data_IF_680599153773
#
_entry.id   IF_680599153773
#
_cell.length_a   1.000
_cell.length_b   1.000
_cell.length_c   1.000
_cell.angle_alpha   90.00
_cell.angle_beta   90.00
_cell.angle_gamma   90.00
#
_symmetry.space_group_name_H-M   'P 1'
#
loop_
_entity.id
_entity.type
_entity.pdbx_description
1 polymer ?
#
# COMPACT_ATOMS: atom_id res chain seq x y z
N UNK A 1 -37.16 -14.59 -17.67
CA UNK A 1 -36.52 -15.15 -16.59
C UNK A 1 -37.30 -14.55 -15.44
N UNK A 2 -38.75 -15.67 -15.11
CA UNK A 2 -39.24 -14.68 -13.84
C UNK A 2 -38.92 -14.48 -13.08
N UNK A 3 -39.47 -13.04 -12.37
CA UNK A 3 -39.01 -12.24 -11.31
C UNK A 3 -39.73 -13.16 -9.47
N UNK A 4 -38.75 -14.21 -9.31
CA UNK A 4 -38.66 -15.01 -8.51
C UNK A 4 -38.92 -13.47 -6.95
N UNK A 5 -40.26 -13.41 -6.72
CA UNK A 5 -40.21 -12.37 -5.15
C UNK A 5 -39.84 -13.24 -3.81
N UNK A 6 -38.67 -12.45 -3.13
CA UNK A 6 -38.24 -13.23 -2.15
C UNK A 6 -39.10 -13.36 -1.04
N UNK A 7 -38.37 -14.52 -0.68
CA UNK A 7 -39.11 -15.28 0.53
C UNK A 7 -38.77 -14.17 1.98
N UNK A 8 -39.87 -14.35 2.61
CA UNK A 8 -39.87 -13.34 3.89
C UNK A 8 -39.10 -13.17 4.93
N UNK A 9 -38.38 -14.52 4.81
CA UNK A 9 -37.19 -15.09 5.93
C UNK A 9 -35.90 -14.00 5.32
N UNK A 10 -35.62 -13.63 3.84
CA UNK A 10 -34.32 -13.36 3.46
C UNK A 10 -34.56 -11.61 3.22
N UNK A 11 -33.44 -10.97 3.54
CA UNK A 11 -33.72 -8.98 3.34
C UNK A 11 -33.52 -9.04 1.84
N UNK A 12 -34.24 -8.55 1.11
CA UNK A 12 -33.79 -7.86 -0.40
C UNK A 12 -32.26 -7.45 -0.74
N UNK A 13 -31.48 -6.67 0.64
CA UNK A 13 -30.16 -6.69 0.38
C UNK A 13 -29.16 -7.60 0.42
N UNK A 14 -29.61 -9.19 0.96
CA UNK A 14 -28.77 -10.14 0.66
C UNK A 14 -29.21 -11.14 -0.23
N UNK A 15 -30.70 -11.13 -1.15
CA UNK A 15 -30.66 -11.49 -2.44
C UNK A 15 -30.49 -10.90 -3.61
N UNK A 16 -30.12 -9.43 -3.61
CA UNK A 16 -29.49 -8.72 -4.41
C UNK A 16 -28.04 -8.73 -4.27
N UNK A 17 -27.07 -8.94 -3.49
CA UNK A 17 -25.37 -9.36 -2.91
C UNK A 17 -25.30 -10.45 -3.71
N UNK A 18 -26.36 -11.61 -3.42
CA UNK A 18 -26.01 -12.92 -4.22
C UNK A 18 -25.97 -12.88 -5.81
N UNK A 19 -26.60 -11.90 -5.98
CA UNK A 19 -27.16 -12.11 -7.95
C UNK A 19 -25.83 -11.15 -8.17
N UNK A 20 -25.39 -10.49 -7.12
CA UNK A 20 -24.17 -9.30 -7.62
C UNK A 20 -23.21 -10.71 -7.41
N UNK A 21 -22.90 -11.24 -6.93
CA UNK A 21 -21.63 -12.31 -6.57
C UNK A 21 -22.07 -12.66 -7.48
N UNK A 22 -22.76 -13.40 -8.10
CA UNK A 22 -22.82 -13.75 -9.69
C UNK A 22 -22.95 -13.45 -10.67
N UNK A 23 -23.43 -12.31 -10.65
CA UNK A 23 -22.72 -10.99 -11.85
C UNK A 23 -21.18 -11.08 -11.87
N UNK A 24 -20.75 -11.30 -10.95
CA UNK A 24 -18.76 -10.72 -11.12
C UNK A 24 -18.12 -11.93 -11.11
N UNK A 25 -19.20 -13.26 -10.39
CA UNK A 25 -18.17 -14.41 -11.28
C UNK A 25 -18.73 -14.43 -12.58
N UNK A 26 -19.55 -14.22 -13.06
CA UNK A 26 -19.94 -14.31 -14.83
C UNK A 26 -18.73 -13.23 -15.45
N UNK A 27 -19.04 -11.81 -14.51
CA UNK A 27 -18.20 -10.79 -15.46
C UNK A 27 -16.52 -11.95 -15.52
N UNK A 28 -16.36 -11.92 -14.65
CA UNK A 28 -14.79 -13.23 -14.86
C UNK A 28 -14.46 -13.75 -15.83
N UNK A 29 -16.12 -14.82 -16.67
CA UNK A 29 -15.50 -15.43 -17.14
C UNK A 29 -16.06 -15.03 -18.60
N UNK A 30 -16.70 -13.73 -18.35
CA UNK A 30 -17.38 -13.40 -19.78
C UNK A 30 -16.67 -12.44 -20.70
N UNK A 31 -15.71 -12.05 -20.42
CA UNK A 31 -14.32 -11.20 -20.99
C UNK A 31 -13.73 -12.43 -21.72
N UNK A 32 -14.04 -12.72 -22.86
CA UNK A 32 -13.22 -13.52 -24.02
C UNK A 32 -12.12 -12.64 -24.38
N UNK A 33 -11.35 -12.77 -23.34
CA UNK A 33 -9.72 -12.17 -23.63
C UNK A 33 -9.16 -13.09 -24.38
N UNK A 34 -9.32 -12.89 -25.97
CA UNK A 34 -8.02 -13.16 -26.84
C UNK A 34 -6.67 -12.81 -26.39
N UNK A 35 -6.00 -14.28 -26.41
CA UNK A 35 -4.55 -14.33 -25.74
C UNK A 35 -3.69 -13.51 -26.31
N UNK A 36 -3.88 -12.27 -25.80
CA UNK A 36 -2.82 -11.30 -25.98
C UNK A 36 -1.10 -12.15 -25.89
N UNK A 37 -0.23 -11.34 -26.08
CA UNK A 37 1.03 -12.65 -26.33
C UNK A 37 2.06 -11.94 -24.94
N UNK A 38 1.15 -10.85 -23.97
CA UNK A 38 1.60 -10.83 -22.94
C UNK A 38 0.95 -11.74 -21.52
N UNK A 39 -0.27 -12.29 -21.57
CA UNK A 39 -0.97 -12.85 -20.57
C UNK A 39 -0.40 -14.13 -20.26
N UNK A 40 0.70 -14.74 -21.05
CA UNK A 40 0.68 -16.36 -20.46
C UNK A 40 1.87 -16.20 -19.35
N UNK A 41 1.90 -17.30 -18.24
CA UNK A 41 2.75 -16.88 -16.91
C UNK A 41 3.97 -16.97 -17.32
N UNK A 42 4.39 -17.21 -18.49
CA UNK A 42 5.76 -16.88 -18.92
C UNK A 42 6.43 -15.71 -19.24
N UNK A 43 5.53 -15.07 -19.57
CA UNK A 43 5.93 -13.64 -20.40
C UNK A 43 5.62 -12.73 -19.01
N UNK A 44 4.93 -13.00 -18.04
CA UNK A 44 4.72 -12.58 -16.87
C UNK A 44 6.28 -12.48 -15.96
N UNK A 45 6.41 -14.01 -15.69
CA UNK A 45 7.54 -13.98 -15.39
C UNK A 45 8.80 -13.57 -15.96
N UNK A 46 9.06 -13.34 -16.65
CA UNK A 46 9.63 -12.79 -17.61
C UNK A 46 9.82 -10.88 -17.51
N UNK A 47 8.77 -10.42 -18.04
CA UNK A 47 8.68 -8.92 -17.10
C UNK A 47 9.22 -8.40 -15.77
N UNK A 48 8.41 -9.81 -15.03
CA UNK A 48 9.04 -9.49 -13.50
C UNK A 48 10.49 -9.41 -13.04
N UNK A 49 10.89 -10.50 -14.07
CA UNK A 49 12.25 -10.73 -13.76
C UNK A 49 13.08 -9.43 -14.43
N UNK A 50 13.09 -8.75 -15.73
CA UNK A 50 13.34 -7.52 -16.14
C UNK A 50 12.76 -6.52 -15.36
N UNK A 51 11.76 -6.23 -14.85
CA UNK A 51 11.65 -5.15 -13.50
C UNK A 51 12.23 -5.81 -12.22
N UNK A 52 12.70 -6.91 -11.88
CA UNK A 52 14.05 -7.02 -10.92
C UNK A 52 15.13 -6.03 -11.35
N UNK A 53 15.69 -6.79 -12.67
CA UNK A 53 17.34 -6.27 -13.27
C UNK A 53 17.10 -4.51 -13.04
N UNK A 54 15.66 -4.25 -13.69
CA UNK A 54 15.90 -2.78 -13.72
C UNK A 54 16.01 -1.78 -12.48
N UNK A 55 15.16 -2.62 -11.55
CA UNK A 55 15.45 -1.71 -10.21
C UNK A 55 17.01 -2.57 -9.36
N UNK A 56 17.67 -3.43 -9.85
CA UNK A 56 18.80 -3.44 -9.21
C UNK A 56 19.58 -2.66 -9.98
N UNK A 57 19.46 -2.37 -11.58
CA UNK A 57 20.30 -1.83 -12.03
C UNK A 57 20.16 -0.32 -11.54
N UNK A 58 19.58 0.22 -11.28
CA UNK A 58 18.82 1.90 -10.44
C UNK A 58 19.83 1.48 -9.00
N UNK A 59 19.81 0.72 -8.29
CA UNK A 59 20.05 0.76 -6.83
C UNK A 59 21.52 0.47 -6.60
N UNK A 60 22.41 0.29 -7.93
CA UNK A 60 23.21 -0.83 -7.71
C UNK A 60 24.78 0.26 -7.12
N UNK A 61 24.19 1.71 -7.75
CA UNK A 61 25.54 2.68 -6.89
C UNK A 61 25.50 2.65 -5.40
N UNK A 62 24.54 2.15 -4.96
CA UNK A 62 24.13 2.14 -3.55
C UNK A 62 24.97 0.61 -3.02
N UNK A 63 25.39 -0.09 -3.75
CA UNK A 63 26.19 -1.38 -3.28
C UNK A 63 27.20 -1.02 -2.75
N UNK A 64 27.35 -1.83 -1.23
CA UNK A 64 28.77 -1.10 -0.86
C UNK A 64 29.27 0.17 0.22
N UNK A 65 27.62 0.70 -0.08
CA UNK A 65 27.74 1.85 0.72
C UNK A 65 27.41 2.23 2.13
N UNK A 66 28.02 2.63 3.01
CA UNK A 66 27.59 2.78 4.35
C UNK A 66 25.69 3.64 4.43
N UNK A 67 24.83 2.99 5.15
CA UNK A 67 23.69 3.96 5.34
C UNK A 67 24.07 5.20 6.15
N UNK A 68 23.53 6.41 6.09
CA UNK A 68 23.89 7.48 6.69
C UNK A 68 23.37 7.28 7.92
N UNK A 69 23.61 8.01 9.33
CA UNK A 69 22.99 8.25 10.60
C UNK A 69 21.54 8.28 10.47
N UNK A 70 20.72 7.48 10.04
CA UNK A 70 19.23 7.32 10.06
C UNK A 70 18.59 6.97 11.93
N UNK A 71 17.93 7.86 12.37
CA UNK A 71 17.19 6.94 13.67
C UNK A 71 16.24 6.55 12.86
N UNK A 72 15.88 5.18 13.37
CA UNK A 72 14.33 4.32 13.25
C UNK A 72 13.66 4.36 14.21
N UNK A 73 12.17 4.67 14.11
CA UNK A 73 10.80 5.03 15.26
C UNK A 73 10.41 3.36 15.64
N UNK A 74 10.85 1.91 14.69
CA UNK A 74 10.75 1.11 14.59
C UNK A 74 11.32 -0.42 14.74
N UNK A 75 11.21 -1.27 15.21
CA UNK A 75 12.38 -2.06 15.61
C UNK A 75 12.71 -3.26 14.23
N UNK A 76 11.65 -3.01 13.34
CA UNK A 76 12.07 -3.75 12.04
C UNK A 76 13.43 -4.39 11.33
N UNK A 77 13.45 -2.34 10.99
CA UNK A 77 15.08 -2.52 10.07
C UNK A 77 16.06 -2.68 10.81
N UNK A 78 15.92 -1.86 11.88
CA UNK A 78 17.31 -2.14 12.81
C UNK A 78 17.52 -4.01 13.62
N UNK A 79 16.14 -4.16 13.51
CA UNK A 79 16.62 -5.96 14.26
C UNK A 79 17.28 -6.95 12.82
N UNK A 80 16.60 -6.86 11.42
CA UNK A 80 16.95 -7.17 10.63
C UNK A 80 18.44 -7.28 10.42
N UNK A 81 19.13 -6.09 10.34
CA UNK A 81 20.16 -5.13 10.41
C UNK A 81 21.10 -5.61 11.33
N UNK A 82 21.01 -5.86 12.64
CA UNK A 82 21.47 -6.95 13.58
C UNK A 82 21.69 -8.08 13.23
N UNK A 83 20.75 -8.66 12.69
CA UNK A 83 20.95 -10.27 12.49
C UNK A 83 22.24 -10.35 10.89
N UNK A 84 22.05 -9.14 9.92
CA UNK A 84 23.11 -9.34 9.19
C UNK A 84 24.18 -8.92 9.57
N UNK A 85 24.31 -8.04 10.94
CA UNK A 85 25.87 -7.42 11.35
C UNK A 85 26.13 -9.10 12.09
N UNK A 86 25.85 -10.08 12.88
CA UNK A 86 26.18 -11.10 13.41
C UNK A 86 27.18 -11.72 11.79
N UNK A 87 26.63 -11.97 10.81
CA UNK A 87 27.52 -11.99 10.35
C UNK A 87 28.73 -11.08 9.91
N UNK A 88 29.42 -10.62 10.12
CA UNK A 88 30.66 -10.01 9.81
C UNK A 88 30.44 -8.19 9.03
N UNK A 89 29.04 -8.13 8.91
CA UNK A 89 29.16 -6.88 7.93
C UNK A 89 29.08 -5.58 9.14
N UNK A 90 29.52 -4.56 9.08
CA UNK A 90 29.26 -3.48 10.07
C UNK A 90 27.90 -2.88 10.00
N UNK A 91 27.23 -2.25 11.21
CA UNK A 91 25.78 -1.99 11.09
C UNK A 91 25.15 -1.24 10.26
N UNK A 92 26.18 0.12 10.19
CA UNK A 92 25.65 0.93 9.16
C UNK A 92 25.41 0.19 7.85
N UNK A 93 26.21 -0.40 7.44
CA UNK A 93 26.48 -1.92 5.35
C UNK A 93 24.80 -2.68 5.86
N UNK A 94 25.04 -3.05 7.40
CA UNK A 94 23.80 -3.82 7.01
C UNK A 94 22.29 -3.08 6.77
N UNK A 95 22.29 -1.61 7.77
CA UNK A 95 21.21 -1.18 7.51
C UNK A 95 21.09 -0.77 5.91
N UNK A 96 22.01 -0.22 5.00
CA UNK A 96 21.62 -0.08 3.81
C UNK A 96 21.37 -1.56 3.05
N UNK A 97 22.17 -2.61 3.20
CA UNK A 97 21.39 -3.85 3.02
C UNK A 97 19.73 -4.30 3.05
N UNK A 98 19.58 -3.31 4.18
CA UNK A 98 18.34 -3.97 4.21
C UNK A 98 17.29 -2.90 3.60
N UNK A 99 17.64 -1.69 3.37
CA UNK A 99 16.53 -1.12 2.71
C UNK A 99 16.71 -1.14 1.70
N UNK A 100 18.12 -1.79 0.60
CA UNK A 100 17.80 -2.44 -0.50
C UNK A 100 17.00 -3.02 -0.97
N UNK A 101 17.17 -4.08 0.26
CA UNK A 101 15.96 -5.48 0.19
C UNK A 101 14.72 -4.54 -0.24
N UNK A 102 14.19 -3.84 0.92
CA UNK A 102 12.61 -3.03 0.77
C UNK A 102 12.42 -2.41 -0.23
N UNK A 103 13.75 -1.92 -1.11
CA UNK A 103 13.11 -0.80 -2.36
C UNK A 103 13.47 -2.27 -3.27
N UNK A 104 13.75 -3.38 -3.33
CA UNK A 104 13.82 -4.28 -4.59
C UNK A 104 12.19 -5.15 -4.05
N UNK A 105 12.27 -5.02 -3.29
CA UNK A 105 10.55 -5.99 -3.02
C UNK A 105 9.70 -4.88 -3.56
N UNK A 106 9.40 -3.82 -2.92
CA UNK A 106 8.18 -2.88 -2.85
C UNK A 106 7.72 -3.04 -4.70
N UNK A 107 8.37 -3.22 -5.90
CA UNK A 107 8.25 -3.40 -7.00
C UNK A 107 6.76 -4.61 -6.91
N UNK A 108 7.26 -5.72 -6.53
CA UNK A 108 6.72 -7.17 -6.52
C UNK A 108 5.16 -6.91 -5.77
N UNK A 109 5.71 -6.38 -4.47
CA UNK A 109 4.62 -6.27 -3.62
C UNK A 109 3.39 -5.24 -4.32
N UNK A 110 3.98 -4.03 -5.31
CA UNK A 110 3.02 -3.37 -5.47
C UNK A 110 2.34 -3.92 -7.01
N UNK A 111 3.01 -4.73 -7.68
CA UNK A 111 2.34 -5.67 -8.57
C UNK A 111 0.84 -6.77 -8.81
N UNK A 112 1.49 -7.32 -7.55
CA UNK A 112 0.61 -8.22 -6.79
C UNK A 112 -0.40 -7.60 -6.36
N UNK A 113 -0.92 -6.73 -5.62
CA UNK A 113 -1.49 -5.35 -5.40
C UNK A 113 -2.60 -5.36 -6.14
N UNK A 114 -1.66 -4.86 -7.44
CA UNK A 114 -2.38 -4.12 -8.52
C UNK A 114 -2.97 -5.03 -9.28
N UNK A 115 -2.05 -6.24 -9.57
CA UNK A 115 -3.13 -7.28 -10.42
C UNK A 115 -4.43 -7.96 -9.69
N UNK A 116 -4.09 -8.01 -8.33
CA UNK A 116 -5.31 -8.18 -7.46
C UNK A 116 -6.59 -7.64 -7.42
N UNK A 117 -6.49 -6.36 -7.79
CA UNK A 117 -7.38 -5.32 -7.57
C UNK A 117 -7.99 -5.64 -9.32
N UNK A 118 -6.96 -4.90 -10.21
CA UNK A 118 -7.44 -5.28 -11.65
C UNK A 118 -7.96 -6.37 -12.56
N UNK A 119 -7.18 -7.52 -12.01
CA UNK A 119 -7.59 -8.75 -12.82
C UNK A 119 -6.57 -8.71 -14.11
N UNK A 120 -5.60 -7.99 -13.72
CA UNK A 120 -5.20 -7.47 -15.38
C UNK A 120 -3.60 -7.27 -15.29
N UNK A 121 -2.65 -8.02 -15.83
CA UNK A 121 -1.17 -8.25 -15.63
C UNK A 121 -0.87 -7.32 -16.73
N UNK A 122 -1.01 -6.50 -17.54
CA UNK A 122 -0.79 -5.23 -18.40
C UNK A 122 -0.64 -3.91 -17.44
N UNK A 123 -1.91 -3.79 -17.00
CA UNK A 123 -2.02 -2.24 -15.50
C UNK A 123 -1.17 -2.95 -14.81
N UNK A 124 -0.83 -4.13 -14.33
CA UNK A 124 0.24 -4.01 -12.73
C UNK A 124 1.85 -3.85 -13.57
N UNK A 125 1.88 -4.56 -14.85
CA UNK A 125 3.12 -4.13 -15.78
C UNK A 125 3.58 -2.97 -15.76
N UNK A 126 2.74 -2.28 -16.48
CA UNK A 126 3.09 -0.55 -16.66
C UNK A 126 2.84 -0.13 -15.53
N UNK A 127 2.06 -0.11 -14.33
CA UNK A 127 2.07 0.42 -13.06
C UNK A 127 4.13 0.57 -12.10
N UNK A 128 4.07 -0.71 -12.07
CA UNK A 128 5.51 -1.28 -12.09
C UNK A 128 6.76 -0.30 -12.50
N UNK A 129 6.70 -0.12 -13.95
CA UNK A 129 7.83 0.12 -14.78
C UNK A 129 7.26 1.74 -14.66
N UNK A 130 6.09 2.69 -14.11
CA UNK A 130 6.01 3.39 -14.17
C UNK A 130 6.55 4.56 -12.72
N UNK A 131 6.26 3.21 -11.58
CA UNK A 131 6.62 3.69 -10.91
C UNK A 131 8.26 3.33 -10.39
N UNK A 132 9.04 2.66 -11.20
CA UNK A 132 10.06 2.74 -11.02
C UNK A 132 11.25 3.74 -12.31
N UNK A 133 10.27 4.60 -12.59
CA UNK A 133 10.74 5.76 -13.38
C UNK A 133 11.40 6.56 -12.32
N UNK A 134 12.64 6.81 -12.88
CA UNK A 134 13.48 7.71 -11.80
C UNK A 134 13.83 9.14 -12.19
N UNK A 135 12.75 9.58 -11.77
CA UNK A 135 12.39 10.77 -11.58
C UNK A 135 11.21 11.40 -11.08
N UNK A 136 11.23 12.41 -10.65
CA UNK A 136 10.19 13.06 -9.46
C UNK A 136 8.47 13.01 -10.15
N UNK A 137 7.39 12.37 -9.62
CA UNK A 137 7.23 11.95 -8.29
C UNK A 137 7.28 10.60 -7.79
N UNK A 138 8.21 9.66 -8.82
CA UNK A 138 8.25 8.07 -8.98
C UNK A 138 9.02 7.89 -8.00
N UNK A 139 10.28 6.87 -8.85
CA UNK A 139 11.44 6.19 -8.01
C UNK A 139 12.47 7.15 -7.16
N UNK A 140 12.71 8.44 -8.08
CA UNK A 140 13.46 9.44 -7.87
C UNK A 140 12.84 9.27 -6.12
N UNK A 141 12.03 10.23 -5.56
CA UNK A 141 11.88 10.53 -4.36
C UNK A 141 12.21 9.19 -3.40
N UNK A 142 11.33 8.17 -3.56
CA UNK A 142 11.70 6.79 -2.86
C UNK A 142 12.94 6.26 -3.17
N UNK A 143 13.92 6.45 -4.10
CA UNK A 143 15.38 5.75 -4.00
C UNK A 143 16.04 6.65 -3.13
N UNK A 144 15.86 8.63 -3.34
CA UNK A 144 16.60 9.10 -2.20
C UNK A 144 15.77 9.23 -1.03
N UNK A 145 15.02 9.36 -0.53
CA UNK A 145 14.64 8.99 0.84
C UNK A 145 14.83 7.77 1.63
N UNK A 146 14.70 6.31 0.89
CA UNK A 146 15.68 5.38 1.12
C UNK A 146 16.63 5.01 1.52
N UNK A 147 17.53 5.30 0.61
CA UNK A 147 19.19 5.02 0.08
C UNK A 147 20.17 5.78 0.61
N UNK A 148 19.25 7.54 0.62
CA UNK A 148 20.30 9.05 1.21
C UNK A 148 19.89 8.99 2.27
N UNK A 149 19.17 8.02 3.07
CA UNK A 149 18.94 8.26 4.87
C UNK A 149 17.78 9.37 5.14
N UNK A 150 17.09 9.76 4.28
CA UNK A 150 16.09 10.70 4.92
C UNK A 150 15.09 10.75 5.41
N UNK A 151 14.40 9.56 4.92
CA UNK A 151 13.05 8.61 5.51
C UNK A 151 12.79 7.70 5.55
N UNK A 152 14.24 6.42 5.58
CA UNK A 152 14.76 5.37 5.12
C UNK A 152 13.58 4.15 5.88
N UNK A 153 13.19 4.53 7.14
CA UNK A 153 12.21 3.52 7.88
C UNK A 153 11.04 3.65 6.96
N UNK A 154 10.04 4.69 6.89
CA UNK A 154 9.01 4.98 6.07
C UNK A 154 8.95 4.40 4.52
N UNK A 155 9.97 4.52 3.49
CA UNK A 155 9.84 3.78 2.62
C UNK A 155 10.02 2.53 2.63
N UNK A 156 10.71 1.84 3.44
CA UNK A 156 10.37 0.17 3.94
C UNK A 156 9.00 0.02 4.35
N UNK A 157 8.20 1.04 4.69
CA UNK A 157 6.71 0.29 4.92
C UNK A 157 6.41 0.30 3.87
N UNK A 158 6.55 1.30 2.86
CA UNK A 158 5.92 1.51 1.29
C UNK A 158 5.95 -0.02 0.44
N UNK A 159 7.05 -0.32 1.06
CA UNK A 159 7.40 -1.95 0.41
C UNK A 159 6.34 -3.30 1.01
N UNK A 160 5.91 -3.37 2.02
CA UNK A 160 4.74 -4.36 2.74
C UNK A 160 3.28 -3.72 2.58
N UNK A 161 3.29 -2.51 2.33
CA UNK A 161 1.98 -1.86 2.41
C UNK A 161 0.51 -2.68 1.10
N UNK A 162 1.47 -2.91 0.11
CA UNK A 162 1.01 -3.52 -1.15
C UNK A 162 -0.10 -4.91 -0.18
N UNK A 163 1.41 -5.49 0.30
CA UNK A 163 1.23 -6.91 1.21
C UNK A 163 0.00 -6.82 2.28
N UNK A 164 0.06 -6.02 2.58
CA UNK A 164 -0.66 -5.78 3.85
C UNK A 164 -2.13 -5.42 3.46
N UNK A 165 -2.46 -4.67 2.22
CA UNK A 165 -4.07 -4.19 1.61
C UNK A 165 -3.95 -5.46 0.31
N UNK A 166 -3.35 -6.07 0.52
CA UNK A 166 -3.67 -7.23 -0.65
C UNK A 166 -4.50 -7.92 0.20
N UNK A 167 -4.50 -8.72 1.74
CA UNK A 167 -4.81 -9.39 2.52
C UNK A 167 -6.01 -8.71 2.83
N UNK A 168 -5.62 -7.28 3.03
CA UNK A 168 -7.64 -6.72 3.29
C UNK A 168 -8.22 -7.18 2.44
N UNK A 169 -8.02 -6.96 0.81
CA UNK A 169 -8.83 -7.26 0.20
C UNK A 169 -9.42 -8.60 -0.18
N UNK A 170 -8.66 -9.51 -0.20
CA UNK A 170 -8.93 -10.74 0.33
C UNK A 170 -9.75 -11.36 1.47
N UNK A 171 -9.44 -10.50 2.39
CA UNK A 171 -10.59 -10.41 3.83
C UNK A 171 -11.96 -10.08 3.69
N UNK A 172 -12.00 -8.78 3.17
CA UNK A 172 -12.96 -7.69 2.85
C UNK A 172 -14.08 -8.63 1.44
N UNK A 173 -13.59 -9.50 1.00
CA UNK A 173 -14.21 -10.04 -0.41
C UNK A 173 -14.93 -11.29 0.17
N UNK A 174 -13.73 -12.02 0.47
CA UNK A 174 -13.83 -13.77 1.16
C UNK A 174 -14.48 -14.00 2.47
N UNK A 175 -13.75 -13.20 3.61
CA UNK A 175 -14.13 -13.33 4.69
C UNK A 175 -13.39 -14.42 5.27
N UNK A 176 -12.25 -15.01 4.55
CA UNK A 176 -11.18 -16.00 5.24
C UNK A 176 -10.10 -15.78 6.18
N UNK A 177 -10.03 -16.42 7.34
CA UNK A 177 -9.47 -16.38 7.97
C UNK A 177 -8.27 -16.11 8.30
N UNK A 178 -7.18 -17.16 6.88
CA UNK A 178 -6.05 -16.88 6.52
C UNK A 178 -5.74 -15.29 6.24
N UNK A 179 -6.78 -14.78 5.25
CA UNK A 179 -6.68 -13.50 5.01
C UNK A 179 -6.44 -12.11 6.17
N UNK A 180 -7.43 -12.58 7.13
CA UNK A 180 -7.25 -11.74 8.15
C UNK A 180 -5.64 -11.84 9.00
N UNK A 181 -5.46 -12.93 8.86
CA UNK A 181 -3.96 -13.38 9.20
C UNK A 181 -3.12 -12.64 8.58
N UNK A 182 -3.05 -12.80 7.15
CA UNK A 182 -2.47 -12.20 6.55
C UNK A 182 -2.44 -10.63 6.37
N UNK A 183 -3.29 -10.10 6.51
CA UNK A 183 -3.61 -8.54 6.73
C UNK A 183 -3.25 -8.21 7.80
N UNK A 184 -3.34 -8.73 8.95
CA UNK A 184 -3.11 -8.10 10.09
C UNK A 184 -1.41 -8.61 10.66
N UNK A 185 -0.77 -9.29 10.26
CA UNK A 185 0.40 -9.91 10.70
C UNK A 185 1.48 -8.69 9.87
N UNK A 186 0.98 -8.04 8.26
CA UNK A 186 1.76 -7.01 7.55
C UNK A 186 1.13 -6.07 7.76
N UNK A 187 -0.02 -5.73 8.02
CA UNK A 187 -0.21 -4.30 8.58
C UNK A 187 0.16 -4.04 10.12
N UNK A 188 0.53 -5.25 11.19
CA UNK A 188 1.69 -5.23 12.58
C UNK A 188 2.98 -4.65 11.63
N UNK A 189 3.21 -5.55 10.91
CA UNK A 189 4.98 -5.09 10.76
C UNK A 189 5.26 -3.89 9.91
N UNK A 190 4.17 -3.03 9.30
CA UNK A 190 4.18 -2.24 9.08
C UNK A 190 4.21 -0.90 10.19
N UNK A 191 3.29 -0.93 10.89
CA UNK A 191 3.51 -0.21 12.17
C UNK A 191 4.72 -0.19 13.04
N UNK A 192 6.01 -1.67 12.67
CA UNK A 192 6.64 -1.77 13.51
C UNK A 192 7.68 -1.30 12.85
N UNK A 193 7.63 -0.95 11.22
CA UNK A 193 8.84 -0.44 10.68
C UNK A 193 8.31 0.75 10.78
N UNK A 194 7.52 1.49 10.77
CA UNK A 194 7.16 3.00 11.02
C UNK A 194 6.17 3.66 11.33
N UNK A 195 5.15 4.04 12.68
CA UNK A 195 4.02 4.78 12.86
C UNK A 195 3.31 5.10 12.03
N UNK A 196 4.43 5.95 11.00
CA UNK A 196 4.33 7.31 9.63
C UNK A 196 3.34 6.03 8.59
N UNK A 197 4.01 5.00 8.40
CA UNK A 197 3.74 4.45 7.51
C UNK A 197 2.54 3.33 7.73
N UNK A 198 2.18 3.40 9.03
CA UNK A 198 0.73 2.81 9.50
C UNK A 198 -0.22 3.54 9.19
N UNK A 199 0.18 5.11 9.56
CA UNK A 199 -1.13 6.19 8.72
C UNK A 199 -1.52 6.11 7.53
N UNK A 200 -0.24 5.94 6.63
CA UNK A 200 -0.47 6.08 4.91
C UNK A 200 -0.99 4.52 4.81
N UNK A 201 -1.07 3.35 5.46
CA UNK A 201 -1.31 1.91 5.10
C UNK A 201 -3.41 2.57 5.93
N UNK A 202 -3.38 3.09 6.95
CA UNK A 202 -4.97 3.25 6.90
C UNK A 202 -5.78 4.29 5.93
N UNK A 203 -4.84 4.77 5.87
CA UNK A 203 -5.53 5.95 4.66
C UNK A 203 -5.88 5.12 3.22
N UNK A 204 -5.08 3.97 2.64
CA UNK A 204 -5.19 3.20 1.79
C UNK A 204 -6.02 2.06 2.14
N UNK A 205 -5.95 2.11 3.00
CA UNK A 205 -7.21 0.74 3.84
C UNK A 205 -8.49 1.06 4.37
N UNK A 206 -8.72 2.47 4.08
CA UNK A 206 -10.03 3.32 4.16
C UNK A 206 -10.45 3.18 3.09
N UNK A 207 -9.55 3.88 1.99
CA UNK A 207 -10.34 4.11 0.41
C UNK A 207 -10.25 2.62 -0.04
N UNK A 208 -9.68 1.33 0.22
CA UNK A 208 -9.69 -0.45 -0.32
C UNK A 208 -10.78 -0.43 0.19
N UNK A 209 -11.14 -0.71 1.31
CA UNK A 209 -12.25 -0.92 2.42
C UNK A 209 -13.44 -0.13 1.80
N UNK A 210 -13.92 0.69 1.47
CA UNK A 210 -14.50 2.07 1.48
C UNK A 210 -14.92 1.58 -0.31
N UNK A 211 -13.96 1.51 -1.47
CA UNK A 211 -14.39 0.51 -2.60
C UNK A 211 -15.06 -0.50 -2.45
N UNK A 212 -15.14 -1.98 -1.77
CA UNK A 212 -15.60 -2.46 -1.19
C UNK A 212 -16.98 -2.77 -0.52
N UNK A 213 -17.13 -1.48 0.43
CA UNK A 213 -18.26 -1.07 0.65
C UNK A 213 -19.31 -0.81 -0.47
N UNK A 214 -18.94 0.20 -1.82
CA UNK A 214 -19.46 0.18 -2.69
C UNK A 214 -19.92 -1.19 -3.81
N UNK A 215 -19.38 -2.13 -3.09
CA UNK A 215 -20.03 -3.16 -4.06
C UNK A 215 -20.94 -4.35 -3.24
N UNK A 216 -21.36 -3.77 -1.91
CA UNK A 216 -22.44 -4.01 -1.55
C UNK A 216 -21.82 -4.91 0.07
N UNK A 217 -22.89 -5.42 0.89
CA UNK A 217 -22.52 -6.23 2.30
C UNK A 217 -21.67 -5.01 2.97
N UNK A 218 -21.90 -3.43 3.13
CA UNK A 218 -20.83 -2.41 3.67
C UNK A 218 -20.86 -2.46 5.44
N UNK A 219 -21.42 -3.06 5.79
CA UNK A 219 -21.61 -3.39 7.59
C UNK A 219 -20.57 -4.04 7.87
N UNK A 220 -20.63 -5.67 7.15
CA UNK A 220 -19.99 -6.68 7.45
C UNK A 220 -18.52 -6.26 6.84
N UNK A 221 -18.21 -5.73 6.19
CA UNK A 221 -17.16 -5.03 5.62
C UNK A 221 -16.06 -4.09 5.91
N UNK A 222 -16.58 -3.08 6.57
CA UNK A 222 -16.46 -2.03 7.28
C UNK A 222 -15.94 -3.37 8.73
N UNK A 223 -16.81 -3.90 9.38
CA UNK A 223 -16.40 -4.76 10.67
C UNK A 223 -15.23 -5.18 10.08
N UNK A 224 -14.99 -6.23 9.06
CA UNK A 224 -13.61 -6.70 8.63
C UNK A 224 -12.62 -6.05 8.49
N UNK A 225 -12.39 -4.47 7.90
CA UNK A 225 -11.71 -3.24 8.31
C UNK A 225 -10.83 -3.42 9.82
N UNK A 226 -12.48 -3.08 10.36
CA UNK A 226 -12.08 -2.59 11.76
C UNK A 226 -11.06 -3.98 12.48
N UNK A 227 -11.70 -5.16 11.89
CA UNK A 227 -10.97 -6.37 12.78
C UNK A 227 -9.39 -6.41 12.34
N UNK A 228 -9.25 -6.09 11.05
CA UNK A 228 -7.58 -5.87 10.83
C UNK A 228 -6.86 -4.34 11.48
N UNK A 229 -7.58 -3.64 12.07
CA UNK A 229 -6.98 -2.48 12.56
C UNK A 229 -6.60 -2.63 14.21
N UNK A 230 -8.04 -3.85 14.69
CA UNK A 230 -7.30 -4.01 15.90
C UNK A 230 -6.93 -5.32 16.34
N UNK A 231 -6.49 -6.01 15.29
CA UNK A 231 -5.55 -7.09 15.39
C UNK A 231 -3.99 -6.50 15.03
N UNK A 232 -3.74 -5.31 13.77
CA UNK A 232 -2.67 -4.40 14.10
C UNK A 232 -2.34 -4.03 14.99
N UNK A 233 -3.09 -3.40 16.14
CA UNK A 233 -2.77 -2.63 17.03
C UNK A 233 -2.35 -3.57 18.03
N UNK A 234 -3.16 -4.80 18.30
CA UNK A 234 -2.92 -5.72 19.05
C UNK A 234 -2.01 -6.27 19.58
N UNK A 235 -1.29 -6.69 18.21
CA UNK A 235 -0.33 -7.62 17.89
C UNK A 235 1.04 -6.59 18.12
N UNK A 236 1.10 -5.35 17.76
CA UNK A 236 2.01 -4.31 18.29
C UNK A 236 1.48 -3.52 19.60
N UNK A 237 0.77 -4.27 20.30
CA UNK A 237 0.83 -3.45 22.39
C UNK A 237 2.28 -3.95 23.04
N UNK A 238 3.11 -4.51 22.42
CA UNK A 238 4.51 -4.85 23.20
C UNK A 238 5.15 -3.96 23.27
N UNK A 239 5.29 -3.30 21.87
CA UNK A 239 6.03 -2.02 21.38
C UNK A 239 5.67 -1.00 21.77
N UNK A 240 4.31 -0.31 21.46
CA UNK A 240 3.46 0.36 21.30
C UNK A 240 2.23 0.07 22.19
N UNK A 241 2.47 -0.10 23.41
CA UNK A 241 2.33 0.06 24.80
C UNK A 241 0.97 1.27 24.46
N UNK A 242 -0.20 0.86 25.35
CA UNK A 242 -1.17 1.74 25.40
C UNK A 242 -1.25 3.16 25.99
N UNK A 243 -0.32 3.44 27.12
CA UNK A 243 0.57 4.60 26.91
C UNK A 243 1.18 5.48 26.20
N UNK A 244 2.17 4.59 26.16
CA UNK A 244 2.99 5.21 24.92
C UNK A 244 2.06 5.92 23.26
N UNK A 245 0.57 4.98 23.07
CA UNK A 245 0.00 5.31 22.24
C UNK A 245 -0.55 6.46 22.58
N UNK A 246 -1.52 6.57 23.71
CA UNK A 246 -1.72 8.11 23.96
C UNK A 246 -0.67 8.69 24.25
N UNK A 247 0.48 8.83 24.56
CA UNK A 247 1.56 9.62 24.52
C UNK A 247 2.07 10.05 23.00
N UNK A 248 1.99 9.56 21.99
CA UNK A 248 2.01 9.67 20.76
C UNK A 248 0.87 10.82 19.90
N UNK A 249 -0.53 10.97 20.69
CA UNK A 249 -1.41 11.31 20.49
C UNK A 249 -1.90 12.71 21.17
N UNK A 250 -1.08 12.49 22.34
CA UNK A 250 -0.93 14.11 23.49
C UNK A 250 0.24 14.86 23.51
N UNK A 251 1.25 13.61 23.03
CA UNK A 251 2.80 14.56 23.32
C UNK A 251 3.24 15.45 21.97
N UNK A 252 4.60 15.95 22.23
CA UNK A 252 5.07 17.05 21.04
C UNK A 252 4.18 16.76 19.51
N UNK A 253 4.94 15.47 19.32
CA UNK A 253 4.76 14.36 17.81
C UNK A 253 3.33 14.85 17.71
N UNK A 254 2.50 14.68 18.95
CA UNK A 254 0.74 14.68 18.68
C UNK A 254 0.23 15.87 18.40
N UNK A 255 0.99 17.09 19.09
CA UNK A 255 0.34 18.24 18.81
C UNK A 255 0.43 18.76 17.28
N UNK A 256 1.61 17.93 16.14
CA UNK A 256 1.91 19.08 14.95
C UNK A 256 0.83 17.97 14.56
N UNK A 257 0.78 16.79 14.71
CA UNK A 257 -0.60 16.09 13.79
C UNK A 257 -1.40 16.13 13.87
N UNK A 258 -2.19 16.80 15.30
CA UNK A 258 -3.41 17.63 16.10
C UNK A 258 -3.92 19.06 14.95
N UNK A 259 -2.36 19.41 14.94
CA UNK A 259 -2.18 20.61 14.41
C UNK A 259 -2.65 20.34 12.54
N UNK A 260 -2.26 19.76 12.08
CA UNK A 260 -2.66 18.92 10.43
C UNK A 260 -3.83 18.75 10.55
N UNK A 261 -4.38 17.77 11.38
CA UNK A 261 -5.48 17.04 11.38
C UNK A 261 -6.39 18.34 11.61
N UNK A 262 -6.55 19.30 12.59
CA UNK A 262 -6.82 20.47 12.20
C UNK A 262 -7.24 21.42 11.08
N UNK A 263 -6.22 21.46 10.84
CA UNK A 263 -6.11 22.24 9.74
C UNK A 263 -6.77 21.19 7.82
N UNK A 264 -6.69 19.96 8.43
CA UNK A 264 -7.49 19.49 7.34
C UNK A 264 -9.54 19.03 8.00
N UNK A 265 -9.42 19.69 9.03
CA UNK A 265 -11.07 19.27 9.26
C UNK A 265 -12.23 19.58 9.00
N UNK A 266 -11.39 21.66 8.67
CA UNK A 266 -12.55 22.46 7.74
C UNK A 266 -13.04 22.03 6.69
N UNK A 267 -11.42 21.53 5.77
CA UNK A 267 -11.48 20.96 4.60
C UNK A 267 -12.18 19.47 3.96
N UNK A 268 -12.19 19.14 5.20
CA UNK A 268 -12.81 17.24 5.22
C UNK A 268 -14.41 17.33 5.57
N UNK A 269 -14.88 18.36 5.89
CA UNK A 269 -16.02 18.44 6.19
C UNK A 269 -16.73 19.09 4.70
N UNK A 270 -16.14 19.45 3.68
CA UNK A 270 -16.69 19.83 2.93
C UNK A 270 -16.39 18.85 1.61
N UNK A 271 -15.13 18.12 1.56
CA UNK A 271 -14.44 17.59 1.10
C UNK A 271 -14.95 15.83 0.86
N UNK A 272 -15.49 15.33 1.91
CA UNK A 272 -15.60 14.10 2.80
C UNK A 272 -16.85 13.56 2.13
N UNK A 273 -18.41 14.70 2.27
CA UNK A 273 -19.65 14.52 1.57
C UNK A 273 -19.17 14.25 0.20
N UNK A 274 -18.84 15.26 -0.78
CA UNK A 274 -18.56 15.85 -2.03
C UNK A 274 -17.93 13.89 -2.56
N UNK A 275 -16.77 13.85 -2.01
CA UNK A 275 -15.89 12.38 -3.01
C UNK A 275 -17.24 11.76 -2.01
N UNK A 276 -17.88 11.57 -1.00
CA UNK A 276 -18.55 10.26 -0.66
C UNK A 276 -19.65 9.84 -1.70
N UNK A 277 -20.26 11.24 -2.00
CA UNK A 277 -21.02 11.47 -3.07
C UNK A 277 -21.05 10.86 -4.65
N UNK A 278 -19.57 11.42 -5.17
CA UNK A 278 -19.24 11.41 -6.15
C UNK A 278 -18.86 9.84 -6.08
N UNK A 279 -18.19 8.87 -5.59
CA UNK A 279 -17.40 7.65 -5.47
C UNK A 279 -19.13 6.88 -5.63
N UNK A 280 -20.19 7.32 -4.39
CA UNK A 280 -21.19 6.75 -4.52
C UNK A 280 -22.06 6.43 -5.77
N UNK A 281 -22.45 7.80 -6.25
CA UNK A 281 -22.84 8.06 -7.89
C UNK A 281 -22.00 7.42 -9.39
N UNK A 282 -20.98 7.47 -9.28
CA UNK A 282 -20.15 7.07 -10.13
C UNK A 282 -19.66 5.55 -10.22
N UNK A 283 -19.59 5.11 -8.50
CA UNK A 283 -19.28 3.76 -8.70
C UNK A 283 -20.37 2.46 -7.69
N UNK A 284 -20.72 3.01 -7.16
CA UNK A 284 -21.81 2.07 -6.93
C UNK A 284 -22.13 1.34 -7.55
N UNK A 285 -22.07 -0.25 -6.90
CA UNK A 285 -22.35 -1.68 -7.71
C UNK A 285 -21.46 -1.85 -8.85
N UNK A 286 -20.29 -1.21 -9.37
CA UNK A 286 -20.01 -1.16 -10.78
C UNK A 286 -18.44 -1.86 -10.36
N UNK A 287 -18.86 -2.97 -10.26
CA UNK A 287 -16.86 -3.81 -10.24
C UNK A 287 -16.80 -3.61 -11.44
N UNK A 288 -16.62 -3.30 -12.27
CA UNK A 288 -15.38 -2.68 -13.63
C UNK A 288 -15.27 -1.52 -13.60
N UNK A 289 -15.70 -1.00 -12.55
CA UNK A 289 -15.00 0.40 -12.36
C UNK A 289 -14.24 0.51 -11.11
N UNK A 290 -13.72 -0.44 -10.30
CA UNK A 290 -12.91 -0.66 -8.90
C UNK A 290 -11.68 -0.12 -9.04
N UNK A 291 -10.97 -0.76 -10.12
CA UNK A 291 -10.00 -0.56 -10.55
C UNK A 291 -9.39 1.08 -10.42
N UNK A 292 -10.40 1.69 -11.43
CA UNK A 292 -10.47 2.96 -11.44
C UNK A 292 -10.74 3.66 -10.35
N UNK A 293 -11.70 3.82 -9.86
CA UNK A 293 -11.98 3.83 -8.25
C UNK A 293 -10.68 4.06 -7.14
N UNK A 294 -10.17 3.06 -7.16
CA UNK A 294 -9.23 2.97 -6.22
C UNK A 294 -7.68 3.82 -6.24
N UNK A 295 -7.65 3.46 -8.08
CA UNK A 295 -6.36 4.59 -8.68
C UNK A 295 -6.79 5.92 -8.69
N UNK A 296 -7.62 6.77 -8.61
CA UNK A 296 -8.55 7.62 -8.59
C UNK A 296 -8.33 8.09 -7.71
N UNK A 297 -8.97 7.80 -6.34
CA UNK A 297 -9.37 7.97 -5.06
C UNK A 297 -7.86 7.77 -4.19
N UNK A 298 -6.89 7.36 -4.38
CA UNK A 298 -5.68 7.33 -3.56
C UNK A 298 -4.91 8.43 -4.29
N UNK A 299 -4.69 8.81 -5.62
CA UNK A 299 -4.15 9.70 -6.59
C UNK A 299 -4.69 11.42 -5.66
N UNK A 300 -5.87 11.16 -5.44
CA UNK A 300 -6.56 12.19 -5.53
C UNK A 300 -6.14 12.33 -3.21
N UNK A 301 -6.50 11.55 -2.37
CA UNK A 301 -5.67 11.33 -1.29
C UNK A 301 -4.19 12.03 -1.18
N UNK A 302 -3.41 11.26 -2.00
CA UNK A 302 -2.20 11.69 -1.79
C UNK A 302 -1.87 13.38 -2.43
N UNK A 303 -2.56 13.35 -3.28
CA UNK A 303 -2.73 14.67 -3.52
C UNK A 303 -2.87 15.68 -2.68
N UNK A 304 -4.05 15.78 -2.14
CA UNK A 304 -4.18 16.45 -0.85
C UNK A 304 -3.39 16.65 0.23
N UNK A 305 -2.78 15.76 0.25
CA UNK A 305 -1.69 15.64 1.54
C UNK A 305 -0.63 16.23 1.14
N UNK A 306 -0.46 15.80 0.19
CA UNK A 306 1.53 16.89 -0.47
C UNK A 306 1.11 17.96 -0.87
N UNK A 307 -0.42 18.92 -1.48
CA UNK A 307 -0.28 20.08 -1.54
C UNK A 307 -0.65 20.49 -0.19
N UNK A 308 -0.78 20.07 1.14
CA UNK A 308 -1.05 21.06 2.31
C UNK A 308 0.19 21.36 2.70
N UNK A 309 1.18 20.05 2.55
CA UNK A 309 2.73 19.43 3.19
C UNK A 309 3.57 20.15 3.02
N UNK A 310 3.50 21.27 1.06
CA UNK A 310 4.66 21.36 0.09
C UNK A 310 4.43 21.96 -0.99
N UNK A 311 3.65 20.80 -1.81
CA UNK A 311 3.44 21.31 -2.78
C UNK A 311 3.54 20.22 -3.61
N UNK A 312 3.59 20.00 -4.77
CA UNK A 312 3.97 19.30 -5.74
C UNK A 312 5.30 18.93 -6.47
N UNK A 313 6.29 20.52 -6.26
CA UNK A 313 7.50 20.66 -6.69
C UNK A 313 8.43 19.93 -6.62
N UNK A 314 9.89 19.50 -6.84
CA UNK A 314 10.86 19.15 -6.91
C UNK A 314 11.35 19.41 -5.71
N UNK A 315 11.57 21.22 -6.07
CA UNK A 315 12.19 22.34 -5.29
C UNK A 315 11.53 21.99 -3.82
N UNK A 316 10.49 21.35 -3.24
CA UNK A 316 9.88 21.76 -1.96
C UNK A 316 9.03 20.28 -1.44
N UNK A 317 9.85 19.08 -2.09
CA UNK A 317 8.98 18.12 -2.22
C UNK A 317 8.14 17.29 -0.72
N UNK A 318 7.01 17.03 -0.82
CA UNK A 318 6.32 16.54 0.94
C UNK A 318 6.62 15.87 0.82
N UNK A 319 6.96 15.22 2.26
CA UNK A 319 7.15 14.08 2.71
C UNK A 319 6.58 12.72 1.82
N UNK A 320 5.04 12.95 1.52
CA UNK A 320 4.00 11.86 1.25
C UNK A 320 4.28 11.82 -0.16
N UNK A 321 4.88 12.73 -0.90
CA UNK A 321 5.20 12.22 -2.74
C UNK A 321 5.49 11.45 -3.34
N UNK A 322 6.16 10.35 -2.56
CA UNK A 322 6.21 8.63 -2.83
C UNK A 322 5.19 8.31 -3.08
N UNK A 323 4.16 8.57 -1.92
CA UNK A 323 2.65 7.57 -2.07
C UNK A 323 1.94 8.55 -3.17
N UNK A 324 2.24 9.67 -3.40
CA UNK A 324 1.11 10.62 -4.69
C UNK A 324 2.35 9.79 -6.12
N UNK A 325 3.15 9.54 -5.94
CA UNK A 325 4.23 8.87 -6.94
C UNK A 325 3.81 6.89 -7.78
N UNK A 326 3.75 6.68 -6.49
CA UNK A 326 2.83 5.17 -6.48
C UNK A 326 1.49 4.84 -6.76
N UNK A 327 0.42 6.02 -6.03
CA UNK A 327 -0.66 6.56 -6.56
C UNK A 327 -0.76 6.79 -7.99
N UNK A 328 0.04 8.08 -8.56
CA UNK A 328 0.28 8.11 -9.83
C UNK A 328 0.14 7.10 -10.47
N UNK A 329 1.65 6.51 -10.78
CA UNK A 329 1.85 5.48 -11.61
C UNK A 329 0.97 4.41 -11.50
N UNK A 330 -0.04 4.14 -10.71
CA UNK A 330 -0.96 3.14 -10.88
C UNK A 330 -2.39 3.88 -11.66
N UNK A 331 -2.79 5.18 -11.64
CA UNK A 331 -3.43 5.99 -12.30
C UNK A 331 -3.37 5.39 -13.49
N UNK A 332 -1.59 6.32 -13.96
CA UNK A 332 -1.56 6.08 -15.29
C UNK A 332 -1.50 4.70 -15.77
N UNK A 333 -1.19 3.78 -15.28
CA UNK A 333 -1.63 2.34 -15.99
C UNK A 333 -2.72 1.90 -15.82
N UNK A 334 -4.03 2.10 -15.34
CA UNK A 334 -5.32 2.04 -15.79
C UNK A 334 -5.82 2.66 -16.63
N UNK A 335 -5.34 4.00 -16.99
CA UNK A 335 -5.93 4.83 -18.23
C UNK A 335 -4.66 4.45 -19.10
N UNK A 336 -3.60 4.50 -19.30
CA UNK A 336 -3.06 3.60 -20.60
C UNK A 336 -3.79 2.60 -21.37
N UNK A 337 -4.03 1.54 -20.33
CA UNK A 337 -4.84 0.28 -20.62
C UNK A 337 -6.13 0.72 -20.92
N UNK A 338 -6.72 0.94 -20.32
CA UNK A 338 -8.46 1.50 -20.75
C UNK A 338 -8.49 2.32 -22.25
N UNK A 339 -7.36 3.20 -22.28
CA UNK A 339 -7.42 4.00 -23.65
C UNK A 339 -6.96 2.81 -24.69
N UNK A 340 -6.08 2.05 -24.68
CA UNK A 340 -5.85 1.47 -25.70
C UNK A 340 -6.85 0.48 -25.86
N UNK A 341 -7.58 -0.03 -25.05
CA UNK A 341 -8.96 -1.16 -25.06
C UNK A 341 -9.90 -0.12 -26.03
N UNK A 342 -10.45 0.94 -25.69
CA UNK A 342 -10.41 1.97 -26.54
C UNK A 342 -10.68 2.31 -28.00
N UNK A 343 -9.15 2.17 -28.25
CA UNK A 343 -8.59 2.17 -29.05
C UNK A 343 -8.86 1.12 -30.23
N UNK A 344 -8.81 -0.12 -29.68
CA UNK A 344 -9.19 -1.42 -30.39
C UNK A 344 -10.72 -1.34 -30.52
N UNK A 345 -11.66 -0.68 -30.02
CA UNK A 345 -12.81 -1.08 -30.10
C UNK A 345 -12.94 -0.31 -30.98
N UNK A 346 -12.38 1.28 -31.67
CA UNK A 346 -12.85 1.94 -32.64
C UNK A 346 -11.88 2.25 -34.33
N UNK A 347 -11.83 0.32 -34.19
CA UNK A 347 -11.04 0.15 -35.11
C UNK A 347 -9.83 0.23 -35.50
N UNK A 348 -9.07 0.83 -34.55
CA UNK A 348 -7.39 1.77 -34.34
C UNK A 348 -6.56 0.24 -33.58
N UNK A 349 -6.84 -0.71 -34.60
CA UNK A 349 -6.03 -2.31 -33.31
C UNK A 349 -4.38 -2.12 -33.34
N UNK A 350 -4.16 -1.74 -34.48
CA UNK A 350 -2.48 -1.73 -35.06
C UNK A 350 -1.81 -0.36 -33.71
N UNK A 351 -2.85 0.98 -33.93
CA UNK A 351 -2.26 1.93 -33.49
C UNK A 351 -2.21 2.12 -31.74
N UNK A 352 -3.48 0.90 -30.98
CA UNK A 352 -3.13 0.34 -30.05
C UNK A 352 -2.13 -0.64 -29.64
N UNK A 353 -1.90 -1.40 -30.37
CA UNK A 353 -0.60 -2.76 -29.81
C UNK A 353 0.63 -1.30 -30.25
N UNK A 354 0.75 -0.89 -30.62
CA UNK A 354 1.97 0.25 -30.91
C UNK A 354 2.20 1.43 -29.93
N UNK A 355 1.31 1.61 -29.36
CA UNK A 355 1.16 2.65 -28.02
C UNK A 355 1.62 2.22 -26.84
N UNK A 356 1.10 0.88 -26.80
CA UNK A 356 1.40 -0.45 -25.51
C UNK A 356 2.82 -0.63 -25.84
N UNK A 357 3.07 -1.09 -26.75
CA UNK A 357 4.36 -1.46 -26.93
C UNK A 357 5.43 -0.13 -26.71
N UNK A 358 5.81 1.05 -27.17
CA UNK A 358 5.81 2.59 -26.72
C UNK A 358 5.82 2.80 -25.59
N UNK A 359 5.07 2.42 -25.34
CA UNK A 359 4.53 2.93 -23.29
C UNK A 359 5.63 2.10 -22.94
N UNK A 360 5.82 0.60 -22.89
CA UNK A 360 6.67 0.26 -22.20
C UNK A 360 8.27 0.19 -22.75
N UNK A 361 8.35 0.42 -24.00
CA UNK A 361 9.95 0.78 -24.34
C UNK A 361 10.31 2.11 -23.56
N UNK A 362 9.19 2.94 -23.87
CA UNK A 362 9.53 4.35 -23.19
C UNK A 362 10.20 4.33 -21.91
N UNK A 363 9.17 3.96 -20.89
CA UNK A 363 9.48 3.42 -19.76
C UNK A 363 10.71 2.60 -19.48
N UNK A 364 11.07 1.64 -20.22
CA UNK A 364 11.82 0.41 -19.83
C UNK A 364 13.58 2.02 -20.59
N UNK A 365 13.22 2.78 -21.79
CA UNK A 365 14.50 3.68 -21.94
C UNK A 365 14.93 4.70 -20.88
N UNK A 366 13.45 5.06 -20.29
CA UNK A 366 13.55 6.23 -19.16
C UNK A 366 14.24 5.72 -18.39
N UNK A 367 14.03 4.59 -17.75
CA UNK A 367 14.89 3.79 -16.47
C UNK A 367 16.49 3.66 -17.18
N UNK A 368 16.96 3.48 -17.83
CA UNK A 368 18.05 3.53 -17.85
C UNK A 368 18.76 4.36 -18.24
N UNK A 369 18.49 5.44 -18.88
CA UNK A 369 19.37 6.81 -19.21
C UNK A 369 18.59 7.58 -17.46
N UNK A 370 17.61 7.31 -17.03
CA UNK A 370 17.17 8.18 -16.29
C UNK A 370 17.97 7.89 -14.48
N UNK A 371 18.68 6.93 -14.40
CA UNK A 371 19.58 6.35 -13.39
C UNK A 371 20.20 7.85 -12.70
N UNK A 372 20.85 8.74 -13.41
CA UNK A 372 21.80 9.46 -12.82
C UNK A 372 20.61 10.91 -11.94
N UNK A 373 19.83 10.58 -12.12
CA UNK A 373 18.85 11.54 -11.46
C UNK A 373 18.62 11.08 -9.68
N UNK A 374 18.90 9.77 -9.52
CA UNK A 374 19.07 9.13 -8.45
C UNK A 374 19.96 9.95 -7.22
N UNK A 375 21.23 9.59 -8.13
CA UNK A 375 22.73 9.78 -7.46
C UNK A 375 22.64 11.50 -7.24
N UNK A 376 22.29 12.55 -8.26
CA UNK A 376 22.02 14.12 -7.67
C UNK A 376 21.55 14.66 -6.87
N UNK A 377 22.31 15.83 -5.90
CA UNK A 377 22.16 15.98 -4.66
C UNK A 377 20.81 16.14 -3.81
N UNK A 378 21.04 16.14 -2.35
CA UNK A 378 20.25 15.99 -1.57
C UNK A 378 18.96 16.98 -1.49
N UNK A 379 17.91 17.03 -1.62
CA UNK A 379 16.63 18.56 -1.66
C UNK A 379 16.28 18.43 -0.22
N UNK A 380 16.46 19.39 0.39
CA UNK A 380 15.55 19.94 1.65
C UNK A 380 14.24 19.38 1.36
N UNK A 381 13.74 18.32 2.08
CA UNK A 381 12.44 18.17 2.22
C UNK A 381 11.64 18.80 2.83
N UNK A 382 10.59 19.83 2.36
CA UNK A 382 9.66 20.60 3.46
C UNK A 382 8.67 19.40 4.13
N UNK A 383 8.71 19.51 4.93
CA UNK A 383 7.63 19.11 5.87
C UNK A 383 8.25 17.91 6.71
N UNK A 384 9.49 17.57 6.39
CA UNK A 384 10.64 17.48 8.05
C UNK A 384 10.70 17.59 8.74
N UNK A 385 10.31 16.86 10.06
CA UNK A 385 9.96 17.35 11.49
C UNK A 385 11.24 17.44 12.29
N UNK A 386 11.69 18.53 11.60
CA UNK A 386 13.08 19.42 12.22
C UNK A 386 13.79 19.68 13.61
N UNK A 387 12.24 19.00 14.63
CA UNK A 387 11.97 19.46 15.52
C UNK A 387 12.29 18.38 16.76
N UNK A 388 11.83 17.47 16.12
CA UNK A 388 11.73 15.86 17.08
C UNK A 388 12.61 14.88 16.31
N UNK A 389 13.79 14.54 17.19
CA UNK A 389 14.90 13.69 16.20
C UNK A 389 14.05 12.09 16.58
N UNK A 390 13.85 11.56 15.27
CA UNK A 390 13.07 10.19 15.35
C UNK A 390 13.32 9.22 16.16
N UNK A 391 14.60 9.37 17.41
CA UNK A 391 15.38 9.10 18.35
C UNK A 391 14.31 9.07 19.40
N UNK A 392 13.39 10.06 19.35
CA UNK A 392 12.60 10.58 20.66
C UNK A 392 11.64 9.47 21.08
N UNK A 393 11.35 9.09 19.74
CA UNK A 393 10.19 7.81 20.13
C UNK A 393 10.83 6.59 20.53
N UNK A 394 12.23 6.12 20.60
CA UNK A 394 12.60 5.16 20.96
C UNK A 394 12.87 5.39 22.25
N UNK A 395 13.42 6.64 22.44
CA UNK A 395 13.77 7.03 23.70
C UNK A 395 12.81 7.33 25.15
N UNK A 396 11.49 8.00 24.30
CA UNK A 396 10.20 8.04 25.19
C UNK A 396 9.73 6.55 25.16
N UNK A 397 9.83 5.41 24.36
CA UNK A 397 8.86 4.01 24.64
C UNK A 397 9.87 3.88 25.66
N UNK A 398 11.09 3.88 25.93
CA UNK A 398 11.75 3.40 27.23
C UNK A 398 11.78 3.74 27.81
N UNK A 399 11.18 5.20 28.37
CA UNK A 399 10.21 6.29 29.94
C UNK A 399 9.11 5.62 30.36
N UNK A 400 8.56 4.42 29.55
CA UNK A 400 7.44 3.86 29.33
C UNK A 400 7.29 2.41 29.95
N UNK A 401 8.64 1.83 30.74
CA UNK A 401 9.00 0.45 31.42
C UNK A 401 7.93 0.68 32.72
N UNK A 402 7.44 -0.97 32.27
CA UNK A 402 6.63 -1.20 34.19
C UNK A 402 5.30 -2.02 33.61
N UNK A 403 4.26 -1.41 34.47
CA UNK A 403 2.82 -2.29 34.49
C UNK A 403 2.59 -1.87 33.16
N UNK A 404 2.50 -1.00 32.29
CA UNK A 404 2.08 0.00 31.23
C UNK A 404 3.14 -1.25 29.66
N UNK A 405 4.03 -1.97 30.19
CA UNK A 405 4.51 -2.76 29.13
C UNK A 405 4.62 -4.00 29.43
N UNK A 406 4.03 -4.79 30.64
CA UNK A 406 3.06 -5.98 31.00
C UNK A 406 1.37 -5.69 30.16
N UNK A 407 1.05 -5.05 30.25
CA UNK A 407 0.14 -4.92 29.74
C UNK A 407 0.25 -4.72 28.23
N UNK A 408 1.12 -4.26 27.09
CA UNK A 408 1.23 -4.53 26.01
C UNK A 408 1.35 -5.56 25.65
N UNK A 409 2.51 -6.57 26.33
CA UNK A 409 2.91 -7.50 26.07
C UNK A 409 1.63 -8.84 26.33
N UNK A 410 0.44 -8.67 27.52
CA UNK A 410 -0.55 -9.38 27.57
C UNK A 410 -2.22 -9.19 26.28
N UNK A 411 -1.91 -7.79 25.95
CA UNK A 411 -2.55 -7.89 24.30
C UNK A 411 -2.22 -8.07 23.45
N UNK A 412 -0.67 -8.24 23.45
CA UNK A 412 -0.10 -9.47 22.31
C UNK A 412 -0.31 -10.34 22.48
N UNK A 413 -0.40 -10.67 23.56
CA UNK A 413 -0.32 -12.64 23.27
C UNK A 413 -1.56 -13.03 23.39
N UNK A 414 -2.99 -12.02 23.65
CA UNK A 414 -4.26 -12.31 23.70
C UNK A 414 -4.80 -12.47 21.89
N UNK A 415 -4.14 -11.20 21.53
CA UNK A 415 -4.39 -10.94 20.18
C UNK A 415 -3.63 -12.23 19.11
N UNK A 416 -1.99 -12.74 19.47
CA UNK A 416 -1.75 -13.37 19.08
C UNK A 416 -2.83 -14.85 18.94
N UNK A 417 -2.87 -15.23 20.27
CA UNK A 417 -3.88 -16.56 20.74
C UNK A 417 -4.89 -16.53 19.85
N UNK A 418 -6.04 -15.65 20.12
CA UNK A 418 -7.34 -15.39 19.34
C UNK A 418 -6.83 -15.30 17.62
N UNK A 419 -5.95 -14.95 17.20
CA UNK A 419 -5.53 -15.28 15.79
C UNK A 419 -5.42 -17.10 15.79
N UNK A 420 -4.47 -17.14 16.12
CA UNK A 420 -3.87 -18.83 16.41
C UNK A 420 -5.03 -19.50 16.23
N UNK A 421 -6.07 -19.05 17.61
CA UNK A 421 -7.41 -20.39 17.39
C UNK A 421 -8.39 -20.26 16.54
N UNK A 422 -8.79 -18.47 16.01
CA UNK A 422 -9.43 -19.02 14.63
C UNK A 422 -8.80 -19.58 13.54
N UNK A 423 -7.74 -19.77 13.21
CA UNK A 423 -6.79 -20.14 12.24
C UNK A 423 -7.19 -22.02 12.81
N UNK A 424 -6.83 -21.96 13.62
CA UNK A 424 -6.98 -23.63 14.05
C UNK A 424 -8.56 -24.44 14.03
N UNK A 425 -9.28 -23.46 13.92
CA UNK A 425 -10.43 -23.67 14.15
C UNK A 425 -11.34 -23.90 13.12
N UNK A 426 -11.15 -23.25 11.83
CA UNK A 426 -11.40 -23.36 10.02
C UNK A 426 -10.88 -24.51 9.84
N UNK A 427 -9.49 -24.57 10.16
CA UNK A 427 -9.07 -25.70 9.77
C UNK A 427 -9.44 -27.24 10.18
N UNK A 428 -10.09 -27.69 11.03
CA UNK A 428 -10.85 -28.79 11.78
C UNK A 428 -12.39 -28.70 11.07
N UNK A 429 -12.81 -27.69 10.37
CA UNK A 429 -14.13 -27.61 9.69
C UNK A 429 -14.06 -28.12 8.59
N UNK A 430 -12.92 -27.67 7.74
CA UNK A 430 -12.99 -27.91 6.16
C UNK A 430 -12.28 -29.18 5.80
N UNK A 431 -11.50 -29.84 6.96
CA UNK A 431 -11.30 -31.46 7.53
C UNK A 431 -12.21 -32.39 7.20
N UNK A 432 -13.23 -32.03 8.12
CA UNK A 432 -14.30 -32.44 8.50
C UNK A 432 -15.50 -32.45 7.20
N UNK A 433 -15.23 -31.77 5.97
CA UNK A 433 -16.04 -31.85 4.85
C UNK A 433 -15.26 -32.76 3.90
#
# INVERSE_FOLDING_TARGET
MGEEVPKESQTIAAVRSARLAEKISLTKSGFNITRAWWNNTISEALGLIAVLFLNLYLVYPFFGTASPDVVFSGPVVPLIAKVIEYFGVPLQYSMQIVNIIFFLLFPFSFYFFVKKITGRKLISMLSVLMVSLPFYPFGEVRAKAALLGIESSHMATLAIIPLALYGLLNFARDGKILDLVIASISAGVVALISPFGFLTFSILAAVTAFSEVLLGRGRLKLIRLIAVLVFAGGLNSFWYNPVFFYWMITGPIGEDVRLMISRLIPISFFMLPIFGSFGFLFFDRKPDLQSLFMASFFTIAFATIVIAGGGFFPENPSRYAPEFGISLAFLLGVVVVKFTDYLKSSKGRLFAHFFIVLSILFSFVAIIFGRDNLIKTQTNVLGMWTGVEKGEIWIAKDKFRGASQVLGYVITVISLSTLAFLGVKVNKVDAAQ
#
